data_IF_872938331650
#
_entry.id   IF_872938331650
#
_cell.length_a   1.000
_cell.length_b   1.000
_cell.length_c   1.000
_cell.angle_alpha   90.00
_cell.angle_beta   90.00
_cell.angle_gamma   90.00
#
_symmetry.space_group_name_H-M   'P 1'
#
loop_
_entity.id
_entity.type
_entity.pdbx_description
1 polymer ?
#
# COMPACT_ATOMS: atom_id res chain seq x y z
N UNK A 1 -11.11 -27.67 -47.31
CA UNK A 1 -10.35 -28.27 -47.21
C UNK A 1 -10.87 -29.34 -45.77
N UNK A 2 -11.66 -29.57 -45.47
CA UNK A 2 -12.27 -29.96 -43.91
C UNK A 2 -11.50 -30.84 -44.11
N UNK A 3 -10.34 -31.61 -43.04
CA UNK A 3 -9.52 -32.60 -42.90
C UNK A 3 -11.12 -33.40 -41.96
N UNK A 4 -11.49 -34.48 -42.56
CA UNK A 4 -11.94 -35.94 -42.13
C UNK A 4 -11.50 -36.30 -41.15
N UNK A 5 -12.52 -35.77 -39.98
CA UNK A 5 -11.63 -37.14 -38.47
C UNK A 5 -11.51 -38.38 -38.52
N UNK A 6 -10.32 -39.04 -38.96
CA UNK A 6 -10.48 -40.18 -38.69
C UNK A 6 -11.30 -41.00 -37.46
N UNK A 7 -11.95 -42.49 -38.03
CA UNK A 7 -12.56 -42.88 -36.67
C UNK A 7 -11.86 -43.53 -35.47
N UNK A 8 -11.92 -42.67 -34.63
CA UNK A 8 -11.13 -42.87 -33.31
C UNK A 8 -11.45 -44.31 -32.32
N UNK A 9 -10.83 -45.58 -32.74
CA UNK A 9 -11.14 -46.38 -32.41
C UNK A 9 -10.58 -46.57 -30.28
N UNK A 10 -12.16 -46.71 -30.09
CA UNK A 10 -12.08 -46.38 -28.04
C UNK A 10 -12.01 -47.94 -27.81
N UNK A 11 -10.35 -47.86 -27.72
CA UNK A 11 -9.91 -49.10 -26.89
C UNK A 11 -9.96 -48.73 -25.73
N UNK A 12 -11.14 -50.10 -24.74
CA UNK A 12 -11.66 -49.44 -23.65
C UNK A 12 -10.47 -49.37 -22.56
N UNK A 13 -9.18 -49.36 -22.14
CA UNK A 13 -8.15 -49.42 -21.17
C UNK A 13 -7.29 -49.23 -22.38
N UNK A 14 -7.14 -47.87 -22.81
CA UNK A 14 -6.28 -47.41 -23.73
C UNK A 14 -5.69 -46.14 -21.79
N UNK A 15 -4.49 -46.15 -21.87
CA UNK A 15 -3.66 -44.68 -21.09
C UNK A 15 -3.19 -43.38 -21.25
N UNK A 16 -3.84 -43.68 -23.03
CA UNK A 16 -3.16 -42.23 -23.33
C UNK A 16 -4.72 -41.96 -23.56
N UNK A 17 -5.63 -42.25 -23.08
CA UNK A 17 -6.55 -40.63 -23.06
C UNK A 17 -6.48 -39.90 -21.92
N UNK A 18 -6.96 -38.50 -22.91
CA UNK A 18 -6.90 -37.11 -22.11
C UNK A 18 -8.20 -36.97 -21.37
N UNK A 19 -7.96 -36.62 -20.00
CA UNK A 19 -9.10 -36.43 -19.23
C UNK A 19 -10.11 -35.91 -19.92
N UNK A 20 -11.35 -35.53 -19.84
CA UNK A 20 -12.72 -34.69 -20.53
C UNK A 20 -11.70 -33.47 -20.02
N UNK A 21 -11.92 -32.47 -20.97
CA UNK A 21 -11.43 -30.99 -20.91
C UNK A 21 -12.85 -30.12 -19.87
N UNK A 22 -13.17 -29.73 -18.89
CA UNK A 22 -13.65 -29.40 -18.23
C UNK A 22 -13.96 -28.26 -18.74
N UNK A 23 -15.24 -27.60 -18.80
CA UNK A 23 -15.32 -26.10 -18.38
C UNK A 23 -15.15 -25.03 -17.92
N UNK A 24 -14.33 -24.36 -18.54
CA UNK A 24 -13.59 -22.92 -17.68
C UNK A 24 -13.88 -22.88 -16.59
N UNK A 25 -15.46 -22.80 -16.20
CA UNK A 25 -16.10 -22.38 -14.73
C UNK A 25 -16.01 -23.51 -13.78
N UNK A 26 -15.63 -24.44 -13.86
CA UNK A 26 -15.45 -25.78 -13.11
C UNK A 26 -14.33 -25.58 -12.97
N UNK A 27 -13.02 -25.52 -13.70
CA UNK A 27 -11.35 -25.35 -13.77
C UNK A 27 -11.08 -23.74 -12.48
N UNK A 28 -12.06 -23.00 -12.80
CA UNK A 28 -12.05 -21.78 -11.84
C UNK A 28 -12.10 -22.12 -10.43
N UNK A 29 -13.16 -22.72 -10.13
CA UNK A 29 -13.80 -23.09 -9.26
C UNK A 29 -12.94 -24.44 -8.16
N UNK A 30 -12.11 -25.49 -9.17
CA UNK A 30 -11.40 -26.37 -8.61
C UNK A 30 -10.10 -25.37 -8.31
N UNK A 31 -9.92 -24.95 -9.22
CA UNK A 31 -8.58 -24.01 -8.63
C UNK A 31 -8.55 -23.23 -7.45
N UNK A 32 -10.05 -22.67 -7.26
CA UNK A 32 -9.65 -21.82 -5.96
C UNK A 32 -9.77 -22.99 -5.10
N UNK A 33 -11.01 -23.92 -4.76
CA UNK A 33 -11.03 -25.23 -3.46
C UNK A 33 -11.01 -26.39 -4.62
N UNK A 34 -10.11 -27.18 -4.70
CA UNK A 34 -9.84 -28.82 -4.78
C UNK A 34 -10.63 -29.41 -3.45
N UNK A 35 -12.17 -29.78 -3.65
CA UNK A 35 -12.02 -30.78 -2.75
C UNK A 35 -11.31 -31.83 -2.23
N UNK A 36 -11.12 -32.70 -3.09
CA UNK A 36 -10.04 -33.81 -3.65
C UNK A 36 -9.03 -34.09 -2.69
N UNK A 37 -8.34 -32.89 -3.11
CA UNK A 37 -7.30 -32.70 -2.06
C UNK A 37 -7.29 -31.73 -1.00
N UNK A 38 -8.27 -30.89 -0.69
CA UNK A 38 -8.10 -29.89 0.33
C UNK A 38 -7.62 -28.84 -0.21
N UNK A 39 -6.85 -28.67 -1.11
CA UNK A 39 -6.35 -27.57 -1.83
C UNK A 39 -6.65 -26.68 -2.06
N UNK A 40 -6.31 -25.21 -1.53
CA UNK A 40 -6.76 -23.90 -1.59
C UNK A 40 -6.15 -22.83 -2.23
N UNK A 41 -6.44 -22.47 -3.32
CA UNK A 41 -5.43 -21.60 -4.43
C UNK A 41 -3.92 -22.35 -5.37
N UNK A 42 -4.56 -23.70 -5.12
CA UNK A 42 -3.50 -24.68 -5.84
C UNK A 42 -2.21 -24.73 -4.66
N UNK A 43 -2.86 -25.38 -3.22
CA UNK A 43 -1.71 -25.23 -2.38
C UNK A 43 -2.54 -26.00 -1.22
N UNK A 44 -1.68 -27.09 -0.63
CA UNK A 44 -2.42 -27.85 0.57
C UNK A 44 -2.63 -26.83 1.44
N UNK A 45 -3.46 -26.94 3.01
CA UNK A 45 -3.77 -26.23 3.89
C UNK A 45 -2.32 -26.16 5.16
N UNK A 46 -1.56 -27.83 4.80
CA UNK A 46 -0.32 -27.68 5.31
C UNK A 46 0.79 -26.77 4.86
N UNK A 47 0.50 -26.64 3.08
CA UNK A 47 1.91 -25.62 2.86
C UNK A 47 1.44 -24.23 2.72
N UNK A 48 0.06 -23.98 3.17
CA UNK A 48 -0.41 -22.75 3.42
C UNK A 48 0.18 -22.15 5.11
N UNK A 49 0.20 -23.24 5.97
CA UNK A 49 0.68 -22.81 7.02
C UNK A 49 2.16 -22.56 7.41
N UNK A 50 2.79 -23.33 6.53
CA UNK A 50 4.30 -23.58 6.64
C UNK A 50 4.77 -21.66 6.18
N UNK A 51 4.38 -21.91 4.84
CA UNK A 51 4.41 -20.36 4.32
C UNK A 51 3.78 -19.05 5.36
N UNK A 52 3.15 -19.37 5.49
CA UNK A 52 2.29 -18.55 6.60
C UNK A 52 3.04 -17.77 8.17
N UNK A 53 3.79 -19.02 8.54
CA UNK A 53 4.22 -18.68 9.84
C UNK A 53 5.71 -18.59 9.25
N UNK A 54 6.66 -19.32 8.19
CA UNK A 54 7.77 -18.02 7.84
C UNK A 54 7.11 -16.47 7.24
N UNK A 55 6.65 -16.53 7.18
CA UNK A 55 6.23 -14.76 6.77
C UNK A 55 5.73 -14.47 7.67
N UNK A 56 5.10 -14.75 8.70
CA UNK A 56 4.98 -13.95 10.27
C UNK A 56 6.39 -13.34 10.81
N UNK A 57 6.98 -14.98 10.58
CA UNK A 57 8.28 -14.36 11.29
C UNK A 57 9.62 -13.70 11.09
N UNK A 58 9.57 -13.99 9.17
CA UNK A 58 10.34 -13.07 8.79
C UNK A 58 10.18 -11.58 8.67
N UNK A 59 8.92 -11.08 8.65
CA UNK A 59 8.59 -9.73 8.87
C UNK A 59 8.29 -9.44 9.94
N UNK A 60 8.06 -9.91 10.93
CA UNK A 60 8.31 -9.74 12.68
C UNK A 60 9.94 -9.38 12.94
N UNK A 61 10.38 -10.41 12.03
CA UNK A 61 12.21 -10.24 12.11
C UNK A 61 12.51 -9.05 11.94
N UNK A 62 12.08 -8.38 10.19
CA UNK A 62 12.43 -7.31 9.78
C UNK A 62 11.73 -5.78 10.27
N UNK A 63 10.25 -5.72 11.07
CA UNK A 63 9.84 -4.94 11.68
C UNK A 63 10.83 -4.37 12.81
N UNK A 64 11.19 -5.56 13.82
CA UNK A 64 12.29 -5.24 15.08
C UNK A 64 13.68 -4.81 14.51
N UNK A 65 14.39 -5.00 13.52
CA UNK A 65 15.60 -4.90 12.63
C UNK A 65 15.33 -2.97 12.25
N UNK A 66 13.69 -2.85 11.76
CA UNK A 66 13.71 -1.51 11.73
C UNK A 66 13.10 -0.42 12.37
N UNK A 67 12.57 -1.17 13.65
CA UNK A 67 12.29 -0.04 14.82
C UNK A 67 14.10 -0.01 15.06
N UNK A 68 14.52 -1.15 15.50
CA UNK A 68 16.00 -0.96 16.40
C UNK A 68 16.64 0.15 15.80
N UNK A 69 16.55 0.42 14.41
CA UNK A 69 17.47 1.02 13.77
C UNK A 69 16.83 3.01 14.21
N UNK A 70 15.25 2.90 13.97
CA UNK A 70 14.62 3.82 14.50
C UNK A 70 14.73 4.62 16.30
N UNK A 71 15.00 3.52 16.68
CA UNK A 71 15.16 3.98 17.94
C UNK A 71 16.64 4.49 18.20
N UNK A 72 17.58 3.66 17.81
CA UNK A 72 18.99 4.12 17.81
C UNK A 72 19.28 5.11 17.41
N UNK A 73 18.75 5.59 16.07
CA UNK A 73 18.91 6.86 15.63
C UNK A 73 18.34 7.97 16.65
N UNK A 74 16.89 7.75 16.91
CA UNK A 74 16.19 8.98 18.32
C UNK A 74 17.48 8.68 19.73
N UNK A 75 18.44 7.74 19.84
CA UNK A 75 19.38 7.73 20.76
C UNK A 75 20.40 9.19 20.85
N UNK A 76 20.41 9.98 18.87
CA UNK A 76 21.16 10.78 18.36
C UNK A 76 20.76 11.99 18.21
N UNK A 77 19.28 12.40 19.00
CA UNK A 77 18.81 13.37 19.24
C UNK A 77 18.54 13.97 20.37
N UNK A 78 18.52 15.22 20.47
CA UNK A 78 18.25 15.77 21.82
C UNK A 78 16.37 16.05 21.89
N UNK A 79 16.10 15.68 23.33
CA UNK A 79 14.82 15.60 22.93
C UNK A 79 14.13 17.25 23.24
N UNK A 80 14.62 18.61 23.01
CA UNK A 80 14.59 19.61 23.54
C UNK A 80 15.00 20.89 22.30
N UNK A 81 15.73 20.20 21.75
CA UNK A 81 16.50 21.18 20.56
C UNK A 81 16.58 19.90 19.55
N UNK A 82 16.28 20.89 18.41
CA UNK A 82 16.74 20.06 17.00
C UNK A 82 18.18 20.09 16.93
N UNK A 83 18.86 19.09 16.35
CA UNK A 83 20.08 18.42 16.02
C UNK A 83 20.41 19.43 15.14
N UNK A 84 20.24 20.12 14.02
CA UNK A 84 20.60 21.14 13.28
C UNK A 84 19.87 22.21 13.13
N UNK A 85 20.85 23.39 13.05
CA UNK A 85 20.32 24.81 13.21
C UNK A 85 21.03 25.37 12.64
N UNK A 86 20.27 26.65 12.84
CA UNK A 86 20.93 27.88 11.87
C UNK A 86 21.94 27.32 10.51
N UNK A 87 23.18 27.48 9.93
CA UNK A 87 23.42 27.47 8.71
C UNK A 87 23.92 25.66 8.56
N UNK A 88 23.82 25.11 9.94
CA UNK A 88 23.50 23.22 9.72
C UNK A 88 22.13 22.88 9.14
N UNK A 89 21.54 24.06 9.35
CA UNK A 89 19.84 23.67 8.74
C UNK A 89 19.55 24.45 7.21
N UNK A 90 18.03 23.44 7.11
CA UNK A 90 18.22 24.32 5.17
C UNK A 90 17.68 25.46 5.72
N UNK A 91 17.21 25.86 7.09
CA UNK A 91 16.14 27.63 6.85
C UNK A 91 17.56 28.47 7.11
N UNK A 92 18.84 27.78 7.52
CA UNK A 92 19.66 28.77 7.73
C UNK A 92 19.78 29.83 8.98
N UNK A 93 20.41 30.60 8.71
CA UNK A 93 20.52 31.92 9.52
C UNK A 93 19.64 32.77 9.87
N UNK A 94 18.77 32.97 8.87
CA UNK A 94 17.63 34.48 8.53
C UNK A 94 16.22 33.45 8.88
N UNK A 95 15.75 34.07 9.60
CA UNK A 95 14.52 33.74 10.24
C UNK A 95 13.03 34.10 9.27
N UNK A 96 12.32 33.26 8.99
CA UNK A 96 11.11 33.84 8.50
C UNK A 96 10.42 34.45 8.96
N UNK A 97 9.54 35.82 8.75
CA UNK A 97 8.46 36.56 9.03
C UNK A 97 7.11 36.11 8.68
N UNK A 98 6.31 35.37 9.67
CA UNK A 98 4.77 35.19 9.58
C UNK A 98 3.73 36.56 10.03
N UNK A 99 3.02 37.05 9.22
CA UNK A 99 2.08 37.94 9.77
C UNK A 99 0.80 37.06 10.12
N UNK A 100 -0.08 37.64 10.88
CA UNK A 100 -1.41 37.45 11.33
C UNK A 100 -2.79 39.20 11.21
N UNK A 101 -3.64 39.15 10.20
CA UNK A 101 -4.31 38.41 10.37
C UNK A 101 -4.28 37.30 8.69
N UNK A 102 -4.73 35.90 8.77
CA UNK A 102 -4.18 35.64 7.46
C UNK A 102 -5.37 35.61 6.31
N UNK A 103 -5.58 35.92 4.93
CA UNK A 103 -6.45 36.17 4.26
C UNK A 103 -7.19 34.72 4.03
N UNK A 104 -8.37 34.93 3.17
CA UNK A 104 -9.16 33.94 3.20
C UNK A 104 -8.32 33.00 2.19
N UNK A 105 -9.15 31.72 2.08
CA UNK A 105 -8.49 30.78 0.81
C UNK A 105 -8.77 31.43 -0.60
N UNK A 106 -9.77 32.01 -1.21
CA UNK A 106 -9.83 32.62 -2.57
C UNK A 106 -8.91 33.55 -2.67
N UNK A 107 -7.91 34.22 -1.89
CA UNK A 107 -6.69 34.98 -2.36
C UNK A 107 -6.05 35.00 -1.79
N UNK A 108 -4.66 33.68 -1.34
CA UNK A 108 -4.22 33.16 -0.35
C UNK A 108 -2.90 33.52 -1.24
N UNK A 109 -2.82 34.23 -2.33
CA UNK A 109 -1.88 34.55 -3.02
C UNK A 109 -1.32 36.33 -2.36
N UNK A 110 -2.07 36.79 -1.86
CA UNK A 110 -2.03 38.29 -1.78
C UNK A 110 -1.95 38.32 0.02
N UNK A 111 -1.27 39.01 0.52
CA UNK A 111 -0.65 39.57 1.37
C UNK A 111 -0.93 40.91 1.85
N UNK A 112 -2.58 41.16 1.29
CA UNK A 112 -3.39 42.28 1.71
C UNK A 112 -4.43 42.43 2.24
N UNK A 113 -4.42 43.27 3.24
CA UNK A 113 -5.12 43.12 3.96
C UNK A 113 -6.24 44.18 3.55
N UNK A 114 -7.45 44.34 2.91
CA UNK A 114 -8.01 45.16 3.16
C UNK A 114 -10.01 45.24 3.67
N UNK A 115 -10.52 46.26 3.90
CA UNK A 115 -11.48 46.15 4.38
C UNK A 115 -12.30 47.75 4.23
N UNK A 116 -13.69 47.72 4.47
CA UNK A 116 -14.23 49.29 4.61
C UNK A 116 -14.44 49.39 6.31
N UNK A 117 -13.73 50.63 6.33
CA UNK A 117 -14.02 51.31 7.80
C UNK A 117 -15.61 51.30 8.60
N UNK A 118 -16.45 51.75 7.31
CA UNK A 118 -18.00 51.92 7.43
C UNK A 118 -18.69 50.84 7.33
N UNK A 119 -18.00 49.97 7.90
CA UNK A 119 -19.25 48.35 7.87
C UNK A 119 -18.46 47.77 8.80
N UNK A 120 -18.99 46.80 9.69
CA UNK A 120 -18.77 46.24 11.14
C UNK A 120 -17.76 44.83 10.08
N UNK A 121 -18.78 43.90 9.25
CA UNK A 121 -18.72 42.95 8.74
C UNK A 121 -17.60 42.87 7.92
N UNK A 122 -17.05 43.64 7.55
CA UNK A 122 -15.80 44.11 6.59
C UNK A 122 -14.29 43.65 7.60
N UNK A 123 -14.07 44.00 8.94
CA UNK A 123 -13.13 43.99 9.08
C UNK A 123 -13.37 42.66 10.48
N UNK A 124 -14.16 42.52 10.53
CA UNK A 124 -14.82 41.36 11.47
C UNK A 124 -13.99 39.59 10.90
N UNK A 125 -13.45 39.81 10.03
CA UNK A 125 -12.38 38.60 9.71
C UNK A 125 -10.88 38.71 10.02
N UNK A 126 -11.01 39.82 10.27
CA UNK A 126 -9.64 40.49 10.34
C UNK A 126 -9.15 40.85 11.82
N UNK A 127 -9.85 40.58 12.88
CA UNK A 127 -9.63 40.98 14.23
C UNK A 127 -10.15 39.35 14.75
#
# INVERSE_FOLDING_TARGET
>A
MSKQKEPMIDYPNNPYKLPPKEPTMVQVKRFLYNPETGAFLGRTPSSWAKIGIFYVIFYFCLAVFWLTFLWLFSLTLDPRIPKYKLDDSLIGTNPGLGFRPMPNDSNSLSTLIWYRGTKDRDYAFWV
#
